data_IF_378475512452
#
_entry.id   IF_378475512452
#
_cell.length_a   1.000
_cell.length_b   1.000
_cell.length_c   1.000
_cell.angle_alpha   90.00
_cell.angle_beta   90.00
_cell.angle_gamma   90.00
#
_symmetry.space_group_name_H-M   'P 1'
#
loop_
_entity.id
_entity.type
_entity.pdbx_description
1 polymer ?
#
# COMPACT_ATOMS: atom_id res chain seq x y z
N UNK A 1 -7.33 9.18 9.91
CA UNK A 1 -6.35 9.22 10.77
C UNK A 1 -4.96 9.25 10.17
N UNK A 2 -4.32 10.20 10.49
CA UNK A 2 -2.75 10.50 10.12
C UNK A 2 -3.02 11.79 8.46
N UNK A 3 -1.70 11.67 8.28
CA UNK A 3 -1.49 13.19 6.89
C UNK A 3 -0.24 12.15 6.47
N UNK A 4 0.03 13.04 5.94
CA UNK A 4 0.91 13.10 4.86
C UNK A 4 2.37 12.22 5.33
N UNK A 5 3.37 11.28 4.93
CA UNK A 5 4.18 10.48 5.38
C UNK A 5 3.63 9.40 6.40
N UNK A 6 2.66 8.79 6.49
CA UNK A 6 2.00 8.17 7.84
C UNK A 6 1.38 7.10 6.93
N UNK A 7 1.14 5.82 7.45
CA UNK A 7 0.40 4.87 6.51
C UNK A 7 -0.91 4.52 7.06
N UNK A 8 -1.45 5.67 8.14
CA UNK A 8 -2.75 6.06 8.06
C UNK A 8 -3.69 5.69 6.43
N UNK A 9 -4.78 6.07 6.37
CA UNK A 9 -5.91 5.86 5.73
C UNK A 9 -5.59 7.57 5.05
N UNK A 10 -5.91 8.59 6.36
CA UNK A 10 -5.24 9.74 5.56
C UNK A 10 -4.24 10.61 4.90
N UNK A 11 -3.17 9.27 4.96
CA UNK A 11 -1.91 9.54 4.55
C UNK A 11 -1.54 8.94 3.08
N UNK A 12 -2.50 8.07 2.81
CA UNK A 12 -2.65 7.35 1.55
C UNK A 12 -3.71 7.18 0.62
N UNK A 13 -4.77 7.47 1.44
CA UNK A 13 -5.96 7.41 0.51
C UNK A 13 -6.99 8.68 0.00
N UNK A 14 -6.91 8.45 -1.30
CA UNK A 14 -7.11 9.79 -2.20
C UNK A 14 -8.58 9.73 -3.34
N UNK A 15 -9.52 10.47 -2.85
CA UNK A 15 -10.33 10.57 -3.73
C UNK A 15 -9.62 9.94 -5.86
N UNK A 16 -10.45 9.26 -5.98
CA UNK A 16 -10.47 8.95 -7.40
C UNK A 16 -11.81 9.41 -8.45
N UNK A 17 -11.61 9.52 -9.71
CA UNK A 17 -12.87 9.66 -10.80
C UNK A 17 -12.20 9.35 -11.99
N UNK A 18 -13.36 8.12 -12.20
CA UNK A 18 -13.23 7.12 -13.90
C UNK A 18 -13.82 8.11 -14.90
N UNK A 19 -14.34 8.93 -15.92
CA UNK A 19 -15.00 9.25 -16.51
C UNK A 19 -14.97 9.05 -17.92
N UNK A 20 -16.23 8.17 -18.15
CA UNK A 20 -15.74 7.59 -19.89
C UNK A 20 -17.47 7.26 -19.93
N UNK A 21 -18.25 8.65 -20.74
CA UNK A 21 -19.56 8.75 -21.27
C UNK A 21 -19.90 7.29 -21.78
N UNK A 22 -20.99 6.81 -21.73
CA UNK A 22 -21.67 5.84 -22.35
C UNK A 22 -20.94 4.39 -22.33
N UNK A 23 -19.62 4.78 -21.25
CA UNK A 23 -19.28 3.38 -21.15
C UNK A 23 -18.79 2.69 -19.48
N UNK A 24 -18.87 3.98 -18.84
CA UNK A 24 -18.20 3.99 -17.63
C UNK A 24 -19.59 4.13 -16.95
N UNK A 25 -20.61 3.32 -16.17
CA UNK A 25 -22.12 3.03 -15.27
C UNK A 25 -21.44 4.82 -14.14
N UNK A 26 -22.75 5.21 -14.09
CA UNK A 26 -22.21 6.31 -12.68
C UNK A 26 -23.32 5.83 -11.51
N UNK A 27 -21.85 5.76 -10.85
CA UNK A 27 -21.80 4.49 -9.57
C UNK A 27 -20.56 5.45 -8.31
N UNK A 28 -20.85 5.34 -7.41
CA UNK A 28 -19.75 5.46 -6.03
C UNK A 28 -19.42 4.36 -5.80
N UNK A 29 -18.16 3.86 -5.89
CA UNK A 29 -17.59 2.51 -5.72
C UNK A 29 -16.33 3.24 -3.96
N UNK A 30 -16.30 2.09 -3.48
CA UNK A 30 -15.20 1.73 -2.51
C UNK A 30 -14.41 0.54 -2.28
N UNK A 31 -14.44 0.03 -3.73
CA UNK A 31 -13.37 -1.12 -4.50
C UNK A 31 -11.90 -0.40 -4.31
N UNK A 32 -11.31 -1.39 -3.54
CA UNK A 32 -10.16 -1.11 -3.51
C UNK A 32 -9.05 -0.82 -4.84
N UNK A 33 -8.26 -0.03 -4.66
CA UNK A 33 -7.11 0.65 -6.24
C UNK A 33 -6.37 0.73 -5.73
N UNK A 34 -5.28 0.93 -6.37
CA UNK A 34 -3.67 1.56 -6.38
C UNK A 34 -3.66 2.98 -7.77
N UNK A 35 -2.77 3.58 -7.59
CA UNK A 35 -1.88 4.17 -8.73
C UNK A 35 -1.20 3.39 -9.79
N UNK A 36 -0.91 2.15 -8.70
CA UNK A 36 0.17 0.94 -9.69
C UNK A 36 -1.06 0.28 -10.63
N UNK A 37 -2.64 0.55 -10.55
CA UNK A 37 -3.11 -0.11 -11.09
C UNK A 37 -3.27 0.28 -12.72
N UNK A 38 -2.98 2.14 -12.36
CA UNK A 38 -3.06 2.75 -13.84
C UNK A 38 -2.52 1.90 -15.31
N UNK A 39 -1.21 1.62 -14.89
CA UNK A 39 -0.43 1.18 -16.11
C UNK A 39 -1.01 -0.08 -16.90
N UNK A 40 -1.25 -1.22 -16.11
CA UNK A 40 -1.76 -2.40 -16.48
C UNK A 40 -3.53 -1.88 -17.20
N UNK A 41 -4.30 -0.93 -16.39
CA UNK A 41 -5.62 -0.83 -16.91
C UNK A 41 -5.56 -0.29 -18.25
N UNK A 42 -4.46 1.08 -18.47
CA UNK A 42 -4.77 2.00 -19.13
C UNK A 42 -3.94 0.76 -20.65
N UNK A 43 -3.09 0.23 -20.58
CA UNK A 43 -2.52 -0.79 -21.46
C UNK A 43 -3.54 -1.91 -22.19
N UNK A 44 -3.94 -2.27 -21.22
CA UNK A 44 -5.37 -3.11 -21.50
C UNK A 44 -6.51 -2.21 -22.32
N UNK A 45 -6.71 -1.25 -21.83
CA UNK A 45 -7.79 -0.34 -22.57
C UNK A 45 -7.51 0.29 -24.08
N UNK A 46 -6.02 0.27 -24.69
CA UNK A 46 -5.74 0.32 -25.25
C UNK A 46 -4.98 -0.65 -26.27
N UNK A 47 -5.86 -2.17 -25.44
CA UNK A 47 -5.48 -3.10 -26.70
C UNK A 47 -3.56 -3.57 -26.76
N UNK A 48 -3.29 -3.45 -25.71
CA UNK A 48 -1.80 -3.37 -25.59
C UNK A 48 -1.72 -4.89 -24.91
N UNK A 49 -0.28 -5.29 -24.94
CA UNK A 49 -0.27 -6.03 -23.70
C UNK A 49 1.32 -5.76 -22.85
N UNK A 50 1.53 -6.65 -21.83
CA UNK A 50 2.64 -6.30 -20.87
C UNK A 50 2.90 -7.73 -19.87
N UNK A 51 3.70 -7.57 -19.73
CA UNK A 51 3.92 -8.68 -18.70
C UNK A 51 3.72 -8.34 -17.45
N UNK A 52 2.92 -9.65 -16.84
CA UNK A 52 2.14 -9.50 -15.73
C UNK A 52 3.20 -9.96 -14.64
N UNK A 53 4.02 -10.68 -14.89
CA UNK A 53 5.38 -11.17 -14.05
C UNK A 53 6.18 -9.45 -13.25
N UNK A 54 6.28 -9.05 -13.75
CA UNK A 54 6.83 -7.73 -13.71
C UNK A 54 6.65 -6.25 -12.84
N UNK A 55 4.71 -6.49 -12.86
CA UNK A 55 3.88 -5.51 -12.26
C UNK A 55 3.29 -5.96 -10.51
N UNK A 56 3.49 -5.01 -10.21
CA UNK A 56 2.60 -4.76 -8.81
C UNK A 56 1.09 -4.44 -8.85
N UNK A 57 0.99 -3.90 -10.03
CA UNK A 57 -0.18 -3.04 -10.72
C UNK A 57 -1.60 -4.54 -11.09
N UNK A 58 -2.72 -4.07 -10.91
CA UNK A 58 -3.27 -5.25 -11.56
C UNK A 58 -4.49 -4.46 -12.76
N UNK A 59 -5.23 -5.35 -13.36
CA UNK A 59 -5.75 -4.61 -14.52
C UNK A 59 -6.92 -4.75 -13.67
N UNK A 60 -7.77 -3.14 -13.66
CA UNK A 60 -8.96 -3.15 -12.71
C UNK A 60 -10.17 -2.28 -13.83
N UNK A 61 -10.17 -2.54 -14.98
CA UNK A 61 -10.91 -2.53 -15.89
C UNK A 61 -12.33 -3.11 -15.67
N UNK A 62 -12.46 -4.40 -14.67
CA UNK A 62 -13.83 -4.70 -14.40
C UNK A 62 -14.68 -3.53 -13.02
N UNK A 63 -13.16 -2.91 -12.40
CA UNK A 63 -14.25 -1.76 -11.36
C UNK A 63 -14.04 -0.91 -11.73
N UNK A 64 -14.20 -0.21 -13.05
CA UNK A 64 -14.93 0.67 -13.57
C UNK A 64 -16.37 0.54 -14.13
N UNK A 65 -16.13 -0.75 -15.15
CA UNK A 65 -16.87 -1.13 -16.11
C UNK A 65 -18.02 -2.60 -15.33
N UNK A 66 -17.94 -2.98 -14.53
CA UNK A 66 -18.33 -3.88 -13.75
C UNK A 66 -19.10 -3.41 -12.26
N UNK A 67 -18.02 -2.51 -11.60
CA UNK A 67 -18.08 -2.14 -10.18
C UNK A 67 -17.85 -3.61 -9.25
N UNK A 68 -16.62 -4.10 -9.62
CA UNK A 68 -16.36 -5.23 -9.50
C UNK A 68 -14.90 -5.15 -8.30
N UNK A 69 -14.98 -5.67 -7.12
CA UNK A 69 -13.54 -5.42 -6.92
C UNK A 69 -12.45 -6.33 -6.91
N UNK A 70 -11.42 -5.55 -8.21
CA UNK A 70 -10.37 -6.82 -8.68
C UNK A 70 -9.55 -6.73 -7.62
N UNK A 71 -9.06 -5.78 -6.88
CA UNK A 71 -7.62 -5.75 -6.26
C UNK A 71 -8.43 -5.87 -4.66
N UNK A 72 -7.55 -7.27 -4.05
CA UNK A 72 -7.63 -7.05 -2.57
C UNK A 72 -6.85 -7.06 -1.97
N UNK A 73 -5.60 -6.67 -1.86
CA UNK A 73 -4.13 -6.41 -1.39
C UNK A 73 -3.80 -4.90 -1.47
N UNK A 74 -3.59 -4.64 -0.31
CA UNK A 74 -2.01 -3.30 -0.69
C UNK A 74 -1.45 -3.35 0.65
N UNK A 75 -0.33 -3.42 -0.07
CA UNK A 75 1.01 -3.44 0.91
C UNK A 75 1.57 -1.93 1.14
N UNK A 76 1.86 -1.31 2.58
CA UNK A 76 2.16 0.00 2.94
C UNK A 76 3.47 -0.15 3.59
N UNK A 77 4.13 0.09 2.63
CA UNK A 77 5.51 -0.01 2.69
C UNK A 77 6.12 1.22 3.32
N UNK A 78 7.01 1.71 4.13
CA UNK A 78 8.04 2.78 4.73
C UNK A 78 9.82 2.58 4.34
N UNK A 79 10.07 3.04 3.31
CA UNK A 79 11.18 2.58 2.70
C UNK A 79 11.06 0.77 2.24
N UNK A 80 11.85 0.47 2.84
CA UNK A 80 12.16 -1.18 2.61
C UNK A 80 10.86 -1.97 3.47
N UNK A 81 10.94 -1.49 4.77
CA UNK A 81 10.06 -2.05 5.45
C UNK A 81 8.25 -2.44 5.28
N UNK A 82 7.72 -3.40 5.18
CA UNK A 82 6.39 -3.63 5.69
C UNK A 82 5.43 -3.01 6.83
N UNK A 83 4.72 -1.85 6.95
CA UNK A 83 4.24 -1.30 7.88
C UNK A 83 2.98 -2.15 8.04
N UNK A 84 1.80 -2.11 7.50
CA UNK A 84 0.57 -2.50 7.47
C UNK A 84 0.62 -3.51 5.89
N UNK A 85 -0.62 -4.27 5.76
CA UNK A 85 -1.41 -4.93 5.15
C UNK A 85 -2.55 -4.28 5.17
N UNK A 86 -3.55 -3.78 3.57
CA UNK A 86 -4.97 -3.93 3.50
C UNK A 86 -5.37 -5.35 2.97
N UNK A 87 -6.22 -6.29 3.38
CA UNK A 87 -6.66 -7.35 3.07
C UNK A 87 -8.00 -6.93 2.44
N UNK A 88 -8.72 -6.25 1.52
CA UNK A 88 -10.19 -6.27 1.50
C UNK A 88 -10.37 -5.59 2.23
N UNK A 89 -11.77 -5.29 3.09
CA UNK A 89 -11.91 -4.40 4.70
C UNK A 89 -11.23 -4.42 5.63
N UNK A 90 -10.25 -5.43 6.20
CA UNK A 90 -9.15 -5.54 7.00
C UNK A 90 -8.19 -4.72 6.94
N UNK A 91 -7.19 -4.19 7.75
CA UNK A 91 -6.51 -3.12 7.82
C UNK A 91 -5.44 -3.55 8.75
N UNK A 92 -4.08 -4.35 8.66
CA UNK A 92 -3.58 -4.90 10.05
C UNK A 92 -2.34 -4.14 10.23
N UNK A 93 -1.70 -3.56 11.15
CA UNK A 93 -0.51 -3.27 11.13
C UNK A 93 0.44 -3.83 11.97
N UNK A 94 1.42 -4.01 11.31
CA UNK A 94 2.17 -5.24 11.89
C UNK A 94 3.98 -3.93 12.58
N UNK A 95 3.52 -2.55 12.16
CA UNK A 95 4.77 -2.22 12.83
C UNK A 95 4.07 -0.23 12.88
N UNK A 96 4.46 -0.08 13.69
CA UNK A 96 4.58 1.51 13.82
C UNK A 96 4.29 2.49 13.00
N UNK A 97 3.03 2.86 12.72
CA UNK A 97 2.24 3.67 11.65
C UNK A 97 2.54 5.05 11.34
N UNK A 98 3.25 5.47 12.48
CA UNK A 98 3.33 6.73 12.35
C UNK A 98 4.78 7.07 13.37
N UNK A 99 5.77 6.98 12.96
CA UNK A 99 7.03 7.07 14.28
C UNK A 99 7.29 8.31 14.69
N UNK A 100 6.48 9.77 14.29
CA UNK A 100 6.96 10.90 14.26
C UNK A 100 5.62 11.62 15.09
N UNK A 101 4.61 10.75 15.71
CA UNK A 101 3.43 11.17 16.02
C UNK A 101 3.03 10.30 17.77
N UNK A 102 2.85 11.07 18.85
CA UNK A 102 2.43 10.06 19.85
C UNK A 102 1.49 9.07 19.95
N UNK A 103 1.17 8.58 18.63
CA UNK A 103 0.46 7.22 18.14
C UNK A 103 1.18 6.24 19.53
N UNK A 104 0.06 4.60 19.26
CA UNK A 104 0.69 3.54 18.91
C UNK A 104 2.41 2.77 18.76
N UNK A 105 3.02 2.82 19.15
CA UNK A 105 4.35 2.02 19.50
C UNK A 105 4.32 0.83 18.74
N UNK A 106 5.61 0.32 18.74
CA UNK A 106 6.00 -0.88 18.30
C UNK A 106 4.96 -2.20 19.29
N UNK A 107 5.07 -2.07 20.84
CA UNK A 107 4.45 -2.28 21.49
C UNK A 107 3.26 -2.62 21.78
N UNK A 108 2.51 -1.72 20.85
CA UNK A 108 1.25 -2.07 20.80
C UNK A 108 0.52 -2.69 19.45
N UNK A 109 1.38 -3.55 18.97
CA UNK A 109 1.19 -4.20 17.31
C UNK A 109 0.96 -5.27 18.01
N UNK A 110 0.41 -6.41 17.28
CA UNK A 110 -0.49 -5.99 16.07
C UNK A 110 -1.93 -4.86 16.13
N UNK A 111 -2.09 -3.46 15.38
CA UNK A 111 -3.55 -3.42 16.01
C UNK A 111 -4.20 -3.45 14.50
N UNK A 112 -5.74 -3.82 14.68
CA UNK A 112 -7.00 -4.50 13.48
C UNK A 112 -7.58 -3.42 13.14
N UNK A 113 -8.45 -2.66 12.17
CA UNK A 113 -9.15 -1.77 11.72
C UNK A 113 -9.98 -2.41 10.60
N UNK A 114 -11.50 -2.43 10.40
CA UNK A 114 -12.25 -2.80 9.37
C UNK A 114 -12.59 -1.01 9.00
N UNK A 115 -11.56 -0.87 7.31
CA UNK A 115 -11.57 0.57 7.09
C UNK A 115 -13.18 0.65 6.54
N UNK A 116 -14.01 -0.41 6.17
CA UNK A 116 -15.50 -0.05 5.58
C UNK A 116 -16.01 0.46 6.42
N UNK A 117 -15.85 0.21 7.97
CA UNK A 117 -16.89 0.66 9.26
C UNK A 117 -16.09 1.88 10.30
N UNK A 118 -14.93 1.72 9.97
CA UNK A 118 -13.90 1.97 10.51
C UNK A 118 -12.31 3.11 9.64
N UNK A 119 -13.52 4.36 8.94
CA UNK A 119 -11.79 4.36 7.76
C UNK A 119 -10.69 5.81 8.66
N UNK A 120 -11.19 6.06 9.80
CA UNK A 120 -10.85 6.69 10.61
C UNK A 120 -9.97 6.00 10.70
N UNK A 121 -9.65 4.93 11.24
CA UNK A 121 -8.71 4.02 12.38
C UNK A 121 -8.74 4.53 13.58
N UNK A 122 -10.21 4.21 14.20
CA UNK A 122 -10.09 5.12 15.76
C UNK A 122 -9.95 4.21 16.66
N UNK A 123 -10.73 3.15 15.88
CA UNK A 123 -11.32 1.78 17.10
C UNK A 123 -10.41 0.32 17.05
N UNK A 124 -9.21 0.39 17.23
CA UNK A 124 -8.70 -0.67 17.65
C UNK A 124 -9.11 -2.07 18.21
N UNK A 125 -9.78 -3.05 16.91
CA UNK A 125 -10.25 -4.43 17.17
C UNK A 125 -9.14 -5.67 17.46
N UNK A 126 -8.34 -5.49 17.56
CA UNK A 126 -7.15 -6.81 17.21
C UNK A 126 -7.30 -7.70 18.79
N UNK A 127 -7.90 -7.06 19.68
CA UNK A 127 -8.40 -8.02 20.51
C UNK A 127 -9.43 -9.03 20.47
N UNK A 128 -10.04 -8.82 19.82
CA UNK A 128 -11.60 -9.65 19.64
C UNK A 128 -11.81 -9.95 18.24
N UNK A 129 -10.57 -10.24 17.77
CA UNK A 129 -10.36 -10.67 15.89
C UNK A 129 -9.37 -11.41 15.88
N UNK A 130 -9.01 -12.21 16.67
CA UNK A 130 -7.42 -13.10 17.05
C UNK A 130 -6.82 -13.79 15.66
N UNK A 131 -8.37 -14.38 15.14
CA UNK A 131 -8.77 -15.34 14.02
C UNK A 131 -7.77 -14.48 12.09
N UNK A 132 -8.35 -13.08 12.55
CA UNK A 132 -8.41 -12.23 11.25
C UNK A 132 -6.45 -12.21 11.62
N UNK A 133 -6.65 -11.09 12.52
CA UNK A 133 -5.04 -11.11 12.94
C UNK A 133 -4.11 -12.21 12.46
N UNK A 134 -4.23 -13.09 12.81
CA UNK A 134 -3.42 -14.11 12.39
C UNK A 134 -3.18 -14.64 10.88
N UNK A 135 -4.86 -14.79 10.76
CA UNK A 135 -4.29 -15.31 8.69
C UNK A 135 -3.79 -13.72 7.99
N UNK A 136 -4.05 -12.34 8.52
CA UNK A 136 -3.34 -11.03 7.89
C UNK A 136 -1.99 -10.93 8.24
N UNK A 137 -1.10 -11.56 9.02
CA UNK A 137 0.33 -12.13 9.97
C UNK A 137 0.77 -12.49 8.92
N UNK A 138 -0.13 -13.67 8.86
CA UNK A 138 0.95 -14.94 8.00
C UNK A 138 0.56 -14.79 5.91
N UNK A 139 -0.54 -14.05 5.29
CA UNK A 139 -0.83 -13.30 4.54
C UNK A 139 0.75 -11.95 4.47
N UNK A 140 0.67 -11.29 5.41
CA UNK A 140 2.37 -10.30 5.45
C UNK A 140 3.37 -11.16 5.35
N UNK A 141 3.44 -12.29 6.30
CA UNK A 141 4.96 -13.07 6.22
C UNK A 141 4.79 -13.75 4.77
N UNK A 142 4.16 -14.30 4.12
CA UNK A 142 4.39 -14.53 2.71
C UNK A 142 4.61 -13.82 1.68
N UNK A 143 3.98 -12.39 2.02
CA UNK A 143 4.52 -11.15 1.07
C UNK A 143 5.90 -10.98 1.33
N UNK A 144 6.18 -10.81 2.65
CA UNK A 144 7.72 -10.32 2.97
C UNK A 144 8.75 -11.54 2.31
N UNK A 145 8.40 -12.86 2.29
CA UNK A 145 8.65 -14.09 2.00
C UNK A 145 9.12 -14.06 0.28
N UNK A 146 8.16 -13.72 -0.57
CA UNK A 146 7.85 -13.59 -1.64
C UNK A 146 8.89 -12.47 -2.42
N UNK A 147 9.19 -11.55 -1.73
CA UNK A 147 9.99 -10.06 -2.21
C UNK A 147 11.28 -10.83 -2.02
N UNK A 148 11.78 -10.74 -4.16
CA UNK A 148 13.34 -11.25 -3.91
C UNK A 148 13.80 -9.51 -4.06
N UNK A 149 15.01 -9.20 -3.14
CA UNK A 149 15.42 -8.33 -3.06
C UNK A 149 16.40 -8.38 -3.65
N UNK A 150 16.41 -6.96 -4.99
CA UNK A 150 17.48 -6.83 -6.08
C UNK A 150 17.93 -5.50 -5.14
N UNK A 151 19.21 -5.48 -5.29
CA UNK A 151 19.98 -4.31 -4.91
C UNK A 151 19.55 -3.00 -5.90
N UNK A 152 19.56 -1.94 -4.84
CA UNK A 152 18.87 -0.64 -5.55
C UNK A 152 19.63 -0.45 -6.39
N UNK A 153 19.26 0.28 -7.70
CA UNK A 153 20.26 0.67 -8.57
C UNK A 153 21.35 1.91 -7.95
N UNK A 154 20.66 2.44 -7.00
CA UNK A 154 21.49 3.65 -6.12
C UNK A 154 22.19 2.89 -5.38
N UNK A 155 22.40 2.04 -5.21
CA UNK A 155 23.45 0.91 -4.29
C UNK A 155 24.66 1.36 -5.08
N UNK A 156 24.73 1.26 -6.12
CA UNK A 156 25.82 0.85 -6.52
C UNK A 156 26.61 2.78 -7.23
N UNK A 157 25.29 3.67 -7.15
CA UNK A 157 25.62 4.87 -6.71
C UNK A 157 25.95 5.75 -6.03
N UNK A 158 25.68 5.28 -4.51
CA UNK A 158 25.75 6.26 -3.41
C UNK A 158 27.52 5.78 -2.73
N UNK A 159 28.30 5.00 -2.85
CA UNK A 159 29.29 4.82 -2.03
C UNK A 159 30.05 6.08 -2.61
N UNK A 160 30.27 6.12 -4.11
CA UNK A 160 31.06 7.34 -4.59
C UNK A 160 30.72 8.58 -3.83
N UNK A 161 28.87 8.67 -4.10
CA UNK A 161 28.27 10.27 -3.96
C UNK A 161 28.77 10.04 -2.15
N UNK A 162 28.59 9.17 -1.05
CA UNK A 162 28.82 9.38 0.19
C UNK A 162 30.13 9.79 0.39
N UNK A 163 31.19 9.11 -0.04
CA UNK A 163 32.50 9.34 -0.41
C UNK A 163 33.22 11.10 -0.88
N UNK A 164 32.12 11.37 -1.48
CA UNK A 164 32.62 13.07 -2.06
C UNK A 164 31.43 13.92 -0.84
N UNK A 165 30.49 13.39 -0.41
CA UNK A 165 29.58 14.01 1.15
C UNK A 165 30.87 14.05 2.13
N UNK A 166 31.38 12.76 2.70
CA UNK A 166 32.22 12.89 3.61
C UNK A 166 33.78 13.89 3.32
N UNK A 167 34.13 13.71 2.25
CA UNK A 167 35.47 14.93 1.52
C UNK A 167 34.91 16.18 2.22
N UNK A 168 33.69 16.45 1.60
CA UNK A 168 33.14 17.73 1.69
C UNK A 168 33.20 18.54 3.46
N UNK A 169 32.33 17.10 4.16
CA UNK A 169 32.37 17.49 5.46
C UNK A 169 33.41 17.77 6.40
N UNK A 170 34.34 16.89 5.91
CA UNK A 170 35.47 17.08 6.83
C UNK A 170 36.89 18.11 6.25
N UNK A 171 36.09 18.77 5.52
CA UNK A 171 37.14 20.40 5.21
C UNK A 171 35.82 21.55 6.09
N UNK A 172 34.85 21.45 6.52
CA UNK A 172 34.71 22.17 7.50
C UNK A 172 35.00 22.00 8.69
#
# INVERSE_FOLDING_TARGET
KGNKGSVYEGGYRVPAIAWMPGRIPEVTTTALASTLDFFPTLVSLAGGEYEKKSLDGVDIRKTFFENSNVRTDIHYYRQDTLIALRHKEWKIYIKDPNPWDDGPTQKDMPLLYNIEHDPSEKYDIAKDNQKIVSMLEDLSLDHIQSIRRTPSQYEEILPPYQAAYDKYNKKK
#
